data_IF_483561612587
#
_entry.id   IF_483561612587
#
_cell.length_a   1.000
_cell.length_b   1.000
_cell.length_c   1.000
_cell.angle_alpha   90.00
_cell.angle_beta   90.00
_cell.angle_gamma   90.00
#
_symmetry.space_group_name_H-M   'P 1'
#
loop_
_entity.id
_entity.type
_entity.pdbx_description
1 polymer ?
#
# COMPACT_ATOMS: atom_id res chain seq x y z
N UNK A 1 4.70 -7.86 11.83
CA UNK A 1 5.85 -7.21 11.15
C UNK A 1 7.00 -6.83 12.25
N UNK A 2 7.71 -6.35 11.58
CA UNK A 2 8.83 -5.53 12.57
C UNK A 2 8.44 -3.99 12.54
N UNK A 3 8.85 -3.74 13.66
CA UNK A 3 9.23 -2.19 14.02
C UNK A 3 9.38 -1.31 13.03
N UNK A 4 8.34 -0.41 12.48
CA UNK A 4 8.58 0.44 11.11
C UNK A 4 7.53 -0.13 10.17
N UNK A 5 7.26 -1.23 10.30
CA UNK A 5 6.21 -2.16 9.35
C UNK A 5 4.79 -2.22 9.49
N UNK A 6 4.18 -1.40 9.00
CA UNK A 6 2.60 -1.19 9.35
C UNK A 6 2.02 -2.05 8.49
N UNK A 7 2.20 -1.96 6.93
CA UNK A 7 1.20 -2.91 6.26
C UNK A 7 1.60 -4.21 5.32
N UNK A 8 1.07 -4.72 4.85
CA UNK A 8 1.30 -6.20 4.39
C UNK A 8 0.97 -5.92 2.91
N UNK A 9 1.93 -5.84 2.61
CA UNK A 9 2.86 -6.02 1.11
C UNK A 9 2.31 -7.38 0.60
N UNK A 10 1.84 -7.67 -0.86
CA UNK A 10 2.04 -8.56 -1.87
C UNK A 10 2.42 -8.37 -3.24
N UNK A 11 2.61 -8.78 -3.96
CA UNK A 11 3.34 -8.90 -5.09
C UNK A 11 2.78 -9.97 -5.57
N UNK A 12 2.58 -10.10 -6.93
CA UNK A 12 1.57 -11.34 -8.02
C UNK A 12 2.16 -10.87 -9.51
N UNK A 13 3.15 -11.89 -9.60
CA UNK A 13 3.71 -11.93 -10.78
C UNK A 13 2.91 -12.81 -11.43
N UNK A 14 2.42 -12.84 -13.05
CA UNK A 14 1.36 -13.92 -13.35
C UNK A 14 1.61 -14.05 -15.31
N UNK A 15 1.14 -14.42 -16.24
CA UNK A 15 1.21 -14.67 -17.35
C UNK A 15 0.08 -13.88 -17.81
N UNK A 16 -0.38 -13.25 -19.12
CA UNK A 16 -1.08 -12.49 -19.62
C UNK A 16 -2.43 -13.67 -19.76
N UNK A 17 -2.43 -15.09 -19.78
CA UNK A 17 -3.41 -15.52 -19.41
C UNK A 17 -4.11 -15.92 -17.69
N UNK A 18 -3.12 -14.95 -17.07
CA UNK A 18 -3.80 -15.34 -15.75
C UNK A 18 -3.44 -16.19 -14.94
N UNK A 19 -2.55 -17.36 -15.36
CA UNK A 19 -1.60 -18.08 -14.73
C UNK A 19 -0.31 -17.27 -13.55
N UNK A 20 -0.88 -17.82 -12.20
CA UNK A 20 0.67 -17.57 -11.41
C UNK A 20 1.92 -17.94 -11.75
N UNK A 21 2.75 -17.21 -11.37
CA UNK A 21 4.15 -17.19 -12.07
C UNK A 21 4.70 -17.36 -10.29
N UNK A 22 4.81 -16.10 -9.59
CA UNK A 22 5.37 -16.05 -8.12
C UNK A 22 4.29 -15.13 -7.47
N UNK A 23 4.70 -15.34 -6.32
CA UNK A 23 4.00 -14.66 -5.32
C UNK A 23 5.10 -14.07 -4.52
N UNK A 24 4.74 -13.17 -3.82
CA UNK A 24 5.96 -12.60 -2.77
C UNK A 24 4.87 -11.90 -1.62
N UNK A 25 5.03 -12.10 -0.61
CA UNK A 25 4.56 -11.42 0.65
C UNK A 25 4.80 -11.12 1.72
N UNK A 26 5.13 -9.88 2.61
CA UNK A 26 6.04 -9.26 3.20
C UNK A 26 5.37 -8.29 4.48
N UNK A 27 5.55 -8.06 5.30
CA UNK A 27 5.29 -6.72 6.13
C UNK A 27 6.04 -5.62 5.22
N UNK A 28 5.60 -4.21 4.98
CA UNK A 28 6.75 -3.25 4.46
C UNK A 28 6.08 -1.76 5.46
N UNK A 29 6.93 -0.64 5.35
CA UNK A 29 6.63 0.33 5.37
C UNK A 29 5.77 1.35 4.46
N UNK A 30 5.26 2.27 4.87
CA UNK A 30 4.68 3.12 4.14
C UNK A 30 4.99 3.56 2.42
N UNK A 31 6.51 3.73 2.62
CA UNK A 31 6.86 3.96 1.23
C UNK A 31 7.05 3.11 0.42
N UNK A 32 6.99 1.89 0.40
CA UNK A 32 6.74 0.78 -0.46
C UNK A 32 5.27 0.84 -1.12
N UNK A 33 4.32 1.24 -0.07
CA UNK A 33 3.14 0.80 -0.14
C UNK A 33 2.56 2.21 -1.20
N UNK A 34 3.32 3.01 -1.29
CA UNK A 34 3.05 4.17 -2.56
C UNK A 34 2.89 3.88 -3.94
N UNK A 35 3.71 2.48 -4.33
CA UNK A 35 3.83 2.16 -5.62
C UNK A 35 2.78 1.34 -5.53
N UNK A 36 1.30 0.99 -5.77
CA UNK A 36 0.68 0.20 -5.89
C UNK A 36 0.07 0.23 -7.24
N UNK A 37 -0.62 -1.08 -8.22
CA UNK A 37 -0.79 -1.09 -9.19
C UNK A 37 -0.65 -2.21 -9.81
N UNK A 38 -0.69 -2.49 -11.53
CA UNK A 38 -0.18 -3.12 -12.24
C UNK A 38 0.79 -2.78 -13.81
N UNK A 39 1.56 -3.30 -13.68
CA UNK A 39 2.47 -2.96 -14.84
C UNK A 39 2.56 -4.66 -15.65
N UNK A 40 2.70 -4.05 -17.05
CA UNK A 40 2.44 -5.65 -17.91
C UNK A 40 4.00 -4.99 -18.32
N UNK A 41 4.44 -6.27 -18.68
CA UNK A 41 5.72 -6.61 -19.70
C UNK A 41 5.45 -7.38 -20.87
N UNK A 42 5.40 -6.21 -21.83
CA UNK A 42 4.95 -7.12 -23.07
C UNK A 42 5.92 -8.14 -23.98
N UNK A 43 7.30 -7.95 -23.94
CA UNK A 43 8.55 -8.91 -24.19
C UNK A 43 8.10 -9.99 -23.60
N UNK A 44 7.48 -10.73 -22.60
CA UNK A 44 7.44 -11.75 -21.60
C UNK A 44 6.11 -11.97 -21.51
N UNK A 45 5.09 -11.57 -21.88
CA UNK A 45 3.87 -11.47 -21.29
C UNK A 45 3.33 -11.90 -20.40
N UNK A 46 4.14 -11.09 -19.27
CA UNK A 46 3.83 -11.30 -17.96
C UNK A 46 3.05 -10.03 -17.38
N UNK A 47 2.48 -9.64 -16.47
CA UNK A 47 2.21 -9.00 -15.57
C UNK A 47 2.11 -9.01 -14.23
N UNK A 48 2.74 -7.78 -13.90
CA UNK A 48 3.35 -7.71 -12.29
C UNK A 48 2.03 -6.99 -11.48
N UNK A 49 0.85 -7.29 -10.68
CA UNK A 49 0.17 -6.44 -9.76
C UNK A 49 1.00 -6.22 -8.28
N UNK A 50 0.94 -5.12 -7.64
CA UNK A 50 1.16 -4.91 -6.38
C UNK A 50 -0.23 -4.30 -5.84
N UNK A 51 0.06 -4.76 -4.40
CA UNK A 51 -0.93 -4.51 -3.47
C UNK A 51 -0.39 -4.23 -2.00
N UNK A 52 -1.15 -3.12 -1.28
CA UNK A 52 -0.90 -2.98 -0.05
C UNK A 52 -2.26 -3.03 1.02
N UNK A 53 -2.08 -3.71 2.05
CA UNK A 53 -3.21 -3.42 3.34
C UNK A 53 -2.71 -3.60 4.58
N UNK A 54 -3.61 -2.56 5.39
CA UNK A 54 -3.60 -2.24 6.81
C UNK A 54 -4.39 -3.84 7.66
N UNK A 55 -3.53 -3.77 8.66
CA UNK A 55 -4.16 -4.91 9.24
C UNK A 55 -3.74 -6.07 9.30
N UNK A 56 -4.26 -7.43 10.53
CA UNK A 56 -3.69 -8.36 10.51
C UNK A 56 -4.08 -9.26 9.31
N UNK A 57 -2.80 -9.91 8.58
CA UNK A 57 -2.96 -10.90 7.84
C UNK A 57 -4.31 -10.76 6.59
N UNK A 58 -4.72 -9.50 6.62
CA UNK A 58 -5.52 -8.81 5.56
C UNK A 58 -4.89 -8.82 4.11
N UNK A 59 -3.77 -9.26 3.86
CA UNK A 59 -3.33 -9.79 2.56
C UNK A 59 -3.50 -11.00 2.14
N UNK A 60 -4.35 -11.99 2.25
CA UNK A 60 -5.24 -12.93 2.23
C UNK A 60 -5.36 -13.41 0.25
N UNK A 61 -5.88 -12.09 -0.16
CA UNK A 61 -5.90 -12.07 -1.39
C UNK A 61 -4.54 -11.77 -2.40
N UNK A 62 -4.81 -12.01 -3.02
CA UNK A 62 -3.65 -11.50 -4.44
C UNK A 62 -3.99 -10.92 -5.37
N UNK A 63 -3.18 -9.87 -5.59
CA UNK A 63 -3.66 -8.59 -7.04
C UNK A 63 -3.63 -9.47 -7.98
N UNK A 64 -4.67 -9.32 -8.73
CA UNK A 64 -4.34 -10.05 -10.24
C UNK A 64 -4.88 -8.38 -11.40
N UNK A 65 -5.39 -7.35 -10.83
CA UNK A 65 -5.88 -6.10 -11.76
C UNK A 65 -6.17 -4.96 -11.07
N UNK A 66 -5.78 -4.09 -11.36
CA UNK A 66 -5.60 -2.50 -11.33
C UNK A 66 -6.67 -2.18 -10.49
N UNK A 67 -7.86 -3.18 -9.79
CA UNK A 67 -9.15 -2.73 -9.11
C UNK A 67 -8.40 -3.57 -7.89
N UNK A 68 -8.17 -4.19 -7.75
CA UNK A 68 -7.84 -4.53 -6.51
C UNK A 68 -5.63 -5.02 -6.35
N UNK A 69 -4.78 -4.17 -7.20
CA UNK A 69 -3.72 -4.00 -7.00
C UNK A 69 -3.70 -2.30 -6.03
N UNK A 70 -4.43 -2.17 -5.26
CA UNK A 70 -4.58 -0.69 -4.76
C UNK A 70 -3.40 -1.20 -3.04
N UNK A 71 -3.12 0.02 -2.58
CA UNK A 71 -3.45 0.53 -1.30
C UNK A 71 -4.48 0.93 -0.29
N UNK A 72 -5.32 -0.04 0.49
CA UNK A 72 -6.12 -0.50 1.16
C UNK A 72 -5.79 0.47 2.95
N UNK A 73 -5.84 1.38 3.09
CA UNK A 73 -5.54 1.74 4.48
C UNK A 73 -6.69 2.28 4.92
N UNK A 74 -7.03 1.81 6.46
CA UNK A 74 -7.74 2.73 7.69
C UNK A 74 -7.11 4.17 8.10
N UNK A 75 -5.79 3.94 8.10
CA UNK A 75 -5.59 5.47 8.34
C UNK A 75 -5.49 6.58 7.62
N UNK A 76 -5.25 7.63 7.90
CA UNK A 76 -5.28 8.96 6.80
C UNK A 76 -3.76 8.93 6.64
N UNK A 77 -3.62 8.98 5.43
CA UNK A 77 -2.54 8.83 4.86
C UNK A 77 -1.92 10.77 5.17
N UNK A 78 -2.54 11.26 5.28
CA UNK A 78 -1.98 12.59 5.81
C UNK A 78 -2.79 12.96 7.47
N UNK A 79 -1.19 12.61 8.03
CA UNK A 79 -1.19 12.66 9.61
C UNK A 79 -0.19 14.46 9.28
N UNK A 80 -0.85 15.29 8.87
CA UNK A 80 -0.39 16.77 9.28
C UNK A 80 -0.97 16.93 10.58
N UNK A 81 0.05 16.99 11.65
CA UNK A 81 -0.31 17.14 13.03
C UNK A 81 -1.30 18.80 12.89
N UNK A 82 -2.15 18.88 13.20
CA UNK A 82 -3.16 20.43 13.61
C UNK A 82 -2.01 21.26 13.84
N UNK A 83 -1.63 22.65 12.94
CA UNK A 83 -1.19 23.56 13.62
C UNK A 83 -2.04 24.32 14.87
N UNK A 84 -1.61 23.94 15.79
CA UNK A 84 -2.27 24.67 17.07
C UNK A 84 -2.96 25.89 17.02
N UNK A 85 -3.95 26.74 17.13
CA UNK A 85 -4.10 27.77 16.52
C UNK A 85 -3.58 28.80 17.65
N UNK A 86 -3.44 29.35 16.93
CA UNK A 86 -2.61 31.16 18.07
C UNK A 86 -3.39 30.84 19.18
N UNK A 87 -3.06 30.82 20.81
CA UNK A 87 -4.11 31.09 21.57
C UNK A 87 -4.40 32.61 21.93
N UNK A 88 -5.34 32.48 22.11
CA UNK A 88 -6.31 33.83 22.66
C UNK A 88 -5.13 34.79 23.49
N UNK A 89 -4.56 36.01 22.56
CA UNK A 89 -4.01 37.01 23.67
C UNK A 89 -4.75 37.41 25.00
N UNK A 90 -3.72 37.03 25.97
CA UNK A 90 -4.08 38.27 27.00
C UNK A 90 -4.13 39.78 26.79
N UNK A 91 -5.10 40.53 27.06
CA UNK A 91 -4.85 41.90 27.44
C UNK A 91 -4.36 42.47 28.83
N UNK A 92 -3.05 42.93 28.57
CA UNK A 92 -2.38 44.37 29.58
C UNK A 92 -3.28 45.39 28.97
N UNK A 93 -4.16 45.59 29.94
CA UNK A 93 -5.02 46.81 30.26
C UNK A 93 -5.96 47.14 31.08
#
# INVERSE_FOLDING_TARGET
CFLGTRYCFSQHMMKASGESVSVTKRCAPLEECLSTGCSYIKHEEYKVCTSCCEGSICNLPLPRNASDAVFATLSPLSATPPLSPPGPGTPLG
#
